data_IF_018674647367
#
_entry.id   IF_018674647367
#
_cell.length_a   1.000
_cell.length_b   1.000
_cell.length_c   1.000
_cell.angle_alpha   90.00
_cell.angle_beta   90.00
_cell.angle_gamma   90.00
#
_symmetry.space_group_name_H-M   'P 1'
#
loop_
_entity.id
_entity.type
_entity.pdbx_description
1 polymer ?
#
# COMPACT_ATOMS: atom_id res chain seq x y z
N UNK A 1 -11.03 -9.22 -4.41
CA UNK A 1 -12.04 -8.55 -2.97
C UNK A 1 -12.19 -7.20 -3.13
N UNK A 2 -12.98 -6.77 -2.07
CA UNK A 2 -13.13 -5.10 -2.20
C UNK A 2 -12.29 -4.79 -1.05
N UNK A 3 -11.61 -5.01 -0.37
CA UNK A 3 -10.38 -4.82 0.39
C UNK A 3 -8.84 -4.97 -1.24
N UNK A 4 -9.00 -5.90 -1.69
CA UNK A 4 -7.73 -5.57 -2.59
C UNK A 4 -8.40 -4.41 -3.49
N UNK A 5 -9.26 -4.08 -3.95
CA UNK A 5 -9.25 -2.64 -5.01
C UNK A 5 -8.89 -1.96 -4.14
N UNK A 6 -9.97 -1.37 -2.67
CA UNK A 6 -9.08 -0.02 -2.24
C UNK A 6 -7.89 0.21 -1.73
N UNK A 7 -7.00 -1.18 -1.42
CA UNK A 7 -5.74 -1.57 -1.39
C UNK A 7 -4.77 -0.77 -2.84
N UNK A 8 -5.35 -0.84 -3.59
CA UNK A 8 -4.61 -1.07 -4.69
C UNK A 8 -4.70 0.96 -5.49
N UNK A 9 -5.82 1.47 -4.86
CA UNK A 9 -5.73 2.99 -4.80
C UNK A 9 -4.46 3.78 -3.71
N UNK A 10 -4.23 2.75 -3.14
CA UNK A 10 -3.29 3.65 -1.54
C UNK A 10 -2.45 4.19 -2.49
N UNK A 11 -1.62 4.21 -3.61
CA UNK A 11 -0.84 4.57 -3.76
C UNK A 11 -0.83 6.24 -4.51
N UNK A 12 -2.43 6.19 -5.01
CA UNK A 12 -2.70 7.01 -5.86
C UNK A 12 -2.69 8.61 -5.24
N UNK A 13 -2.55 9.54 -5.82
CA UNK A 13 -2.38 11.31 -4.88
C UNK A 13 -0.67 10.86 -4.33
N UNK A 14 -0.04 9.96 -4.31
CA UNK A 14 1.11 9.93 -3.63
C UNK A 14 2.25 10.50 -4.26
N UNK A 15 3.23 11.09 -3.71
CA UNK A 15 4.47 11.73 -4.38
C UNK A 15 5.80 10.88 -3.34
N UNK A 16 5.90 9.77 -3.37
CA UNK A 16 6.79 8.81 -2.87
C UNK A 16 8.16 9.44 -3.32
N UNK A 17 9.39 9.52 -1.91
CA UNK A 17 10.83 10.47 -2.16
C UNK A 17 11.35 8.85 -2.71
N UNK A 18 12.92 9.20 -3.81
CA UNK A 18 13.66 8.76 -4.35
C UNK A 18 14.69 8.75 -3.08
N UNK A 19 15.54 8.16 -2.77
CA UNK A 19 16.41 7.82 -1.68
C UNK A 19 17.65 6.64 -1.69
N UNK A 20 18.59 6.36 -1.02
CA UNK A 20 19.30 5.58 -0.84
C UNK A 20 18.68 4.26 -0.31
N UNK A 21 17.57 4.33 0.08
CA UNK A 21 16.82 3.00 1.04
C UNK A 21 15.72 2.86 0.36
N UNK A 22 15.46 3.50 -0.49
CA UNK A 22 14.32 2.78 -1.34
C UNK A 22 14.08 3.81 -2.91
N UNK A 23 13.30 2.97 -3.84
CA UNK A 23 12.82 3.76 -5.06
C UNK A 23 11.78 3.87 -4.77
N UNK A 24 10.79 5.08 -5.79
CA UNK A 24 9.61 5.64 -5.62
C UNK A 24 8.18 4.79 -5.85
N UNK A 25 9.08 3.71 -6.87
CA UNK A 25 8.27 2.35 -7.46
C UNK A 25 8.06 1.74 -5.95
N UNK A 26 9.10 1.26 -5.36
CA UNK A 26 9.02 0.69 -4.26
C UNK A 26 8.34 0.89 -3.24
N UNK A 27 8.05 2.12 -3.00
CA UNK A 27 7.48 2.24 -2.09
C UNK A 27 6.34 2.87 -2.19
N UNK A 28 5.43 2.98 -3.90
CA UNK A 28 4.35 3.12 -3.68
C UNK A 28 3.77 1.89 -3.85
N UNK A 29 4.40 0.79 -4.38
CA UNK A 29 4.14 -1.08 -3.97
C UNK A 29 3.81 -1.26 -2.60
N UNK A 30 4.89 -0.66 -2.08
CA UNK A 30 4.78 -0.93 -0.24
C UNK A 30 3.22 -0.37 0.24
N UNK A 31 3.17 0.86 0.00
CA UNK A 31 1.53 1.69 0.00
C UNK A 31 0.57 0.63 -0.13
N UNK A 32 0.42 0.06 -1.18
CA UNK A 32 -0.76 -0.89 -1.65
C UNK A 32 -0.47 -2.55 -0.75
N UNK A 33 0.19 -2.78 -0.27
CA UNK A 33 0.82 -4.05 0.20
C UNK A 33 0.24 -3.96 2.12
N UNK A 34 0.97 -2.76 2.36
CA UNK A 34 0.89 -2.41 3.86
C UNK A 34 -0.77 -2.15 3.83
N UNK A 35 -1.58 -1.44 3.20
CA UNK A 35 -2.86 -1.05 3.29
C UNK A 35 -3.68 -2.33 3.43
N UNK A 36 -4.12 -3.18 2.36
CA UNK A 36 -4.06 -4.49 2.32
C UNK A 36 -4.03 -5.15 3.44
N UNK A 37 -2.93 -5.44 3.89
CA UNK A 37 -2.80 -6.37 5.25
C UNK A 37 -3.54 -5.55 6.32
N UNK A 38 -3.09 -3.93 6.61
CA UNK A 38 -3.62 -3.41 7.53
C UNK A 38 -5.71 -3.53 7.49
N UNK A 39 -6.25 -3.31 6.19
CA UNK A 39 -7.74 -3.75 6.55
C UNK A 39 -7.72 -4.89 6.57
N UNK A 40 -7.06 -6.19 6.01
CA UNK A 40 -7.32 -7.35 6.40
C UNK A 40 -7.38 -7.65 7.90
N UNK A 41 -6.37 -7.04 8.32
CA UNK A 41 -6.25 -7.24 10.41
C UNK A 41 -7.30 -7.03 11.04
N UNK A 42 -7.56 -5.84 10.52
CA UNK A 42 -8.71 -5.39 11.50
C UNK A 42 -9.99 -4.94 10.91
N UNK A 43 -9.93 -6.38 9.78
CA UNK A 43 -11.48 -6.81 9.96
C UNK A 43 -11.16 -8.39 10.43
N UNK A 44 -10.58 -8.42 11.27
CA UNK A 44 -10.20 -9.76 11.54
C UNK A 44 -9.62 -11.14 10.70
N UNK A 45 -9.59 -10.70 9.74
CA UNK A 45 -8.99 -11.56 8.54
C UNK A 45 -8.01 -11.81 7.74
N UNK A 46 -6.76 -11.44 9.06
CA UNK A 46 -5.27 -11.43 9.35
C UNK A 46 -4.78 -13.11 9.92
#
# INVERSE_FOLDING_TARGET
GAVARAAASAAEGTRPSRDASASPEYRAHLARVLTKRAVLAAAGMG
#
